data_IF_656102914227
#
_entry.id   IF_656102914227
#
_cell.length_a   1.000
_cell.length_b   1.000
_cell.length_c   1.000
_cell.angle_alpha   90.00
_cell.angle_beta   90.00
_cell.angle_gamma   90.00
#
_symmetry.space_group_name_H-M   'P 1'
#
loop_
_entity.id
_entity.type
_entity.pdbx_description
1 polymer ?
#
# COMPACT_ATOMS: atom_id res chain seq x y z
N UNK A 1 15.56 26.76 -4.55
CA UNK A 1 14.11 27.28 -4.34
C UNK A 1 14.01 25.62 -3.66
N UNK A 2 12.83 26.38 -2.45
CA UNK A 2 12.12 25.21 -1.43
C UNK A 2 11.75 24.31 -2.66
N UNK A 3 11.72 22.88 -2.15
CA UNK A 3 11.66 22.06 -3.02
C UNK A 3 10.05 21.83 -2.04
N UNK A 4 8.90 21.40 -2.79
CA UNK A 4 7.32 21.68 -3.13
C UNK A 4 7.30 19.90 -3.29
N UNK A 5 6.71 19.56 -2.03
CA UNK A 5 5.76 18.62 -1.25
C UNK A 5 4.34 18.03 -2.47
N UNK A 6 3.96 16.64 -1.82
CA UNK A 6 3.35 16.33 -3.02
C UNK A 6 1.68 16.87 -2.42
N UNK A 7 1.30 17.28 -1.42
CA UNK A 7 0.56 17.51 -0.76
C UNK A 7 0.15 18.93 -1.16
N UNK A 8 0.54 20.05 -1.99
CA UNK A 8 0.78 20.76 -2.53
C UNK A 8 0.54 20.57 -4.21
N UNK A 9 1.71 19.56 -4.47
CA UNK A 9 1.41 19.44 -6.07
C UNK A 9 -0.31 18.33 -6.58
N UNK A 10 -0.65 17.93 -5.63
CA UNK A 10 -1.89 17.38 -5.92
C UNK A 10 -2.51 18.06 -6.07
N UNK A 11 -3.02 19.34 -5.31
CA UNK A 11 -3.80 20.43 -5.99
C UNK A 11 -3.70 21.42 -6.84
N UNK A 12 -2.83 21.10 -7.36
CA UNK A 12 -2.28 21.74 -8.55
C UNK A 12 -2.93 20.56 -9.77
N UNK A 13 -2.16 19.22 -9.98
CA UNK A 13 -3.15 18.30 -10.37
C UNK A 13 -4.31 17.90 -10.53
N UNK A 14 -5.18 18.09 -9.57
CA UNK A 14 -6.54 18.46 -9.44
C UNK A 14 -7.26 19.66 -10.18
N UNK A 15 -6.54 20.57 -10.23
CA UNK A 15 -7.06 21.97 -10.69
C UNK A 15 -6.86 21.99 -12.38
N UNK A 16 -5.90 21.18 -12.88
CA UNK A 16 -5.27 21.17 -13.82
C UNK A 16 -5.95 19.79 -14.80
N UNK A 17 -6.56 18.81 -13.97
CA UNK A 17 -6.63 17.34 -14.61
C UNK A 17 -8.52 17.17 -14.37
N UNK A 18 -9.25 17.79 -13.07
CA UNK A 18 -10.30 17.47 -12.53
C UNK A 18 -10.26 16.28 -11.79
N UNK A 19 -11.06 15.53 -11.04
CA UNK A 19 -11.19 14.34 -10.11
C UNK A 19 -11.89 13.60 -11.14
N UNK A 20 -11.40 12.13 -11.13
CA UNK A 20 -12.17 10.83 -12.06
C UNK A 20 -11.93 9.79 -11.08
N UNK A 21 -12.73 9.24 -10.18
CA UNK A 21 -13.03 7.80 -9.55
C UNK A 21 -12.57 6.53 -10.14
N UNK A 22 -12.53 6.63 -11.56
CA UNK A 22 -12.09 5.15 -12.12
C UNK A 22 -10.93 5.50 -13.00
N UNK A 23 -10.20 6.67 -12.59
CA UNK A 23 -8.86 7.08 -13.66
C UNK A 23 -7.59 6.58 -12.71
N UNK A 24 -7.07 5.91 -12.83
CA UNK A 24 -5.51 5.62 -12.34
C UNK A 24 -4.93 6.87 -11.55
N UNK A 25 -5.11 7.78 -12.47
CA UNK A 25 -4.18 8.94 -13.32
C UNK A 25 -3.70 9.57 -11.82
N UNK A 26 -4.79 9.75 -10.92
CA UNK A 26 -4.75 10.40 -9.71
C UNK A 26 -3.71 9.33 -8.56
N UNK A 27 -3.96 8.48 -8.62
CA UNK A 27 -3.11 7.24 -7.36
C UNK A 27 -1.32 7.60 -7.96
N UNK A 28 -1.47 7.37 -9.76
CA UNK A 28 -0.09 7.40 -10.43
C UNK A 28 0.13 9.04 -10.14
N UNK A 29 0.22 10.02 -10.16
CA UNK A 29 0.20 11.21 -9.92
C UNK A 29 0.58 11.33 -8.38
N UNK A 30 -0.14 11.03 -7.66
CA UNK A 30 0.36 10.95 -5.56
C UNK A 30 1.58 10.35 -5.28
N UNK A 31 1.61 8.65 -6.34
CA UNK A 31 2.97 8.01 -6.02
C UNK A 31 4.20 8.82 -6.38
N UNK A 32 3.92 9.37 -7.74
CA UNK A 32 5.07 10.13 -8.22
C UNK A 32 5.72 11.50 -7.21
N UNK A 33 4.33 12.06 -7.04
CA UNK A 33 4.90 12.60 -6.19
C UNK A 33 5.44 12.92 -4.75
N UNK A 34 5.04 11.53 -4.31
CA UNK A 34 6.03 11.00 -3.01
C UNK A 34 7.22 10.48 -3.24
N UNK A 35 7.40 9.84 -4.35
CA UNK A 35 8.67 9.50 -4.88
C UNK A 35 9.92 10.51 -4.74
N UNK A 36 9.22 11.66 -5.48
CA UNK A 36 10.28 13.23 -5.85
C UNK A 36 10.60 13.68 -4.27
N UNK A 37 9.43 13.46 -3.53
CA UNK A 37 10.06 13.81 -2.11
C UNK A 37 10.70 12.91 -1.00
N UNK A 38 10.75 11.85 -1.60
CA UNK A 38 11.76 10.82 -1.05
C UNK A 38 12.68 11.34 -1.62
N UNK A 39 13.11 11.09 -2.90
CA UNK A 39 14.83 11.43 -3.33
C UNK A 39 14.81 13.02 -2.69
N UNK A 40 13.68 13.93 -2.41
CA UNK A 40 14.21 15.05 -1.98
C UNK A 40 14.84 14.94 -0.30
N UNK A 41 14.06 14.16 0.45
CA UNK A 41 14.31 14.29 2.09
C UNK A 41 15.51 13.46 2.35
N UNK A 42 15.64 12.31 1.41
CA UNK A 42 16.44 11.52 1.60
C UNK A 42 17.81 11.15 0.97
N UNK A 43 18.54 11.13 1.42
CA UNK A 43 20.21 10.98 0.71
C UNK A 43 20.66 9.63 0.42
N UNK A 44 20.40 8.93 1.19
CA UNK A 44 20.66 7.08 0.76
C UNK A 44 19.69 6.97 -0.04
N UNK A 45 18.48 7.33 -0.38
CA UNK A 45 17.75 7.01 -1.29
C UNK A 45 17.89 7.09 -2.70
N UNK A 46 18.19 8.62 -2.65
CA UNK A 46 18.85 9.49 -3.56
C UNK A 46 20.73 9.30 -4.21
N UNK A 47 21.31 8.67 -3.24
CA UNK A 47 22.28 8.26 -3.78
C UNK A 47 22.09 6.73 -4.37
N UNK A 48 21.16 5.37 -3.53
CA UNK A 48 21.36 4.73 -4.21
C UNK A 48 20.18 4.42 -5.92
N UNK A 49 19.10 5.73 -6.25
CA UNK A 49 18.76 6.30 -7.32
C UNK A 49 19.88 6.28 -8.20
N UNK A 50 20.87 7.46 -8.21
CA UNK A 50 21.78 7.55 -8.90
C UNK A 50 23.28 6.76 -9.40
N UNK A 51 23.32 6.03 -8.33
CA UNK A 51 23.73 5.07 -8.57
C UNK A 51 23.04 4.05 -9.16
N UNK A 52 21.81 3.91 -9.49
CA UNK A 52 21.20 2.48 -10.22
C UNK A 52 21.04 1.42 -9.47
N UNK A 53 21.26 1.27 -7.87
CA UNK A 53 21.49 0.88 -7.15
C UNK A 53 19.26 0.56 -6.36
N UNK A 54 18.75 0.66 -7.17
CA UNK A 54 17.09 0.80 -6.90
C UNK A 54 16.51 1.41 -8.39
N UNK A 55 14.86 0.74 -8.73
CA UNK A 55 14.56 1.61 -10.17
C UNK A 55 12.88 1.46 -8.86
N UNK A 56 12.09 2.47 -10.04
CA UNK A 56 10.67 1.99 -9.20
C UNK A 56 9.73 1.53 -10.97
N UNK A 57 8.28 0.87 -10.20
CA UNK A 57 7.35 0.09 -11.26
C UNK A 57 6.13 0.73 -10.09
N UNK A 58 5.48 1.34 -11.25
CA UNK A 58 3.76 1.74 -10.78
C UNK A 58 3.02 0.53 -11.50
N UNK A 59 2.25 0.15 -11.03
CA UNK A 59 1.06 -0.89 -11.20
C UNK A 59 1.09 -2.27 -11.19
N UNK A 60 1.64 -2.61 -9.81
CA UNK A 60 2.65 -3.83 -9.72
C UNK A 60 1.51 -4.69 -9.55
N UNK A 61 1.65 -5.92 -9.85
CA UNK A 61 0.54 -7.14 -9.74
C UNK A 61 1.34 -7.84 -8.03
N UNK A 62 1.31 -8.10 -7.10
CA UNK A 62 1.49 -9.10 -6.33
C UNK A 62 0.74 -10.20 -5.72
N UNK A 63 0.98 -11.49 -5.82
CA UNK A 63 0.02 -12.73 -5.58
C UNK A 63 -0.29 -13.11 -7.09
N UNK A 64 -1.61 -14.14 -6.37
CA UNK A 64 -2.05 -14.50 -7.32
C UNK A 64 -3.59 -14.74 -7.49
N UNK A 65 -4.25 -15.33 -8.35
CA UNK A 65 -5.45 -15.70 -7.60
C UNK A 65 -6.32 -14.65 -6.86
N UNK A 66 -7.14 -15.19 -5.51
CA UNK A 66 -7.32 -14.61 -4.77
C UNK A 66 -7.28 -13.52 -3.56
N UNK A 67 -5.35 -13.98 -3.89
CA UNK A 67 -4.17 -13.13 -2.90
C UNK A 67 -4.26 -12.41 -3.67
N UNK A 68 -3.99 -11.84 -5.21
CA UNK A 68 -3.69 -10.97 -6.36
C UNK A 68 -4.09 -9.42 -6.08
N UNK A 69 -2.98 -8.47 -5.51
CA UNK A 69 -3.12 -7.30 -5.44
C UNK A 69 -2.28 -6.44 -6.15
N UNK A 70 -2.97 -5.00 -7.14
CA UNK A 70 -2.45 -4.43 -7.89
C UNK A 70 -1.92 -3.00 -6.45
N UNK A 71 -0.75 -2.89 -6.67
CA UNK A 71 -0.27 -1.75 -5.90
C UNK A 71 0.22 -0.51 -6.77
N UNK A 72 -0.07 0.61 -6.28
CA UNK A 72 0.41 1.94 -6.97
C UNK A 72 1.85 2.15 -7.51
N UNK A 73 3.01 1.98 -6.44
CA UNK A 73 3.69 1.77 -6.25
C UNK A 73 4.81 0.73 -5.78
N UNK A 74 5.61 0.55 -6.79
CA UNK A 74 6.62 -0.37 -5.54
C UNK A 74 8.25 0.29 -6.17
N UNK A 75 9.19 -0.33 -5.09
CA UNK A 75 10.71 0.15 -4.95
C UNK A 75 11.47 -0.75 -4.95
N UNK A 76 12.90 -1.30 -5.62
CA UNK A 76 13.30 -2.16 -4.92
C UNK A 76 14.96 -2.03 -5.59
N UNK A 77 15.62 -3.08 -5.67
CA UNK A 77 16.89 -3.31 -6.46
C UNK A 77 16.32 -3.71 -8.03
N UNK A 78 16.75 -3.87 -8.82
CA UNK A 78 16.33 -3.48 -10.61
C UNK A 78 16.59 -5.76 -10.42
N UNK A 79 15.74 -6.77 -11.17
CA UNK A 79 15.58 -7.68 -11.37
C UNK A 79 16.41 -7.82 -12.56
N UNK A 80 17.06 -6.72 -13.21
CA UNK A 80 18.55 -7.51 -14.20
C UNK A 80 19.61 -6.16 -13.92
N UNK A 81 20.65 -6.58 -14.74
CA UNK A 81 22.25 -5.55 -14.26
C UNK A 81 21.69 -4.92 -15.64
N UNK A 82 20.44 -4.32 -15.76
CA UNK A 82 20.19 -3.60 -17.09
C UNK A 82 20.68 -1.91 -17.32
N UNK A 83 20.82 -1.56 -18.41
CA UNK A 83 21.62 -0.04 -18.29
C UNK A 83 20.12 0.32 -18.08
N UNK A 84 20.67 1.67 -16.90
CA UNK A 84 19.32 2.35 -16.51
C UNK A 84 19.52 3.42 -17.20
N UNK A 85 18.38 3.22 -18.01
CA UNK A 85 18.13 4.74 -18.85
C UNK A 85 17.00 5.40 -18.16
N UNK A 86 17.66 6.60 -17.35
CA UNK A 86 16.41 7.05 -16.51
C UNK A 86 15.56 8.43 -17.52
N UNK A 87 14.59 7.70 -17.27
CA UNK A 87 13.45 8.34 -18.61
C UNK A 87 12.97 9.50 -17.86
N UNK A 88 12.67 10.53 -18.62
CA UNK A 88 12.39 11.94 -17.97
C UNK A 88 13.12 12.65 -16.72
N UNK A 89 12.77 13.04 -15.96
CA UNK A 89 13.52 14.93 -15.26
C UNK A 89 13.79 13.87 -14.39
N UNK A 90 13.62 12.72 -13.81
CA UNK A 90 13.81 12.21 -12.29
C UNK A 90 15.16 11.37 -12.26
N UNK A 91 15.68 11.33 -10.52
CA UNK A 91 16.94 10.61 -10.73
C UNK A 91 16.60 9.11 -10.31
N UNK A 92 15.94 8.53 -10.33
CA UNK A 92 15.21 6.97 -10.37
C UNK A 92 14.89 6.40 -11.72
N UNK A 93 15.19 5.36 -11.80
CA UNK A 93 14.42 5.18 -13.18
C UNK A 93 13.52 3.80 -12.74
N UNK A 94 12.69 3.66 -14.14
CA UNK A 94 11.69 3.26 -13.88
C UNK A 94 12.19 1.59 -15.15
N UNK A 95 11.94 0.64 -13.95
CA UNK A 95 12.02 -1.29 -13.89
C UNK A 95 11.77 -2.09 -13.14
N UNK A 96 11.79 -2.60 -13.47
CA UNK A 96 10.81 -4.12 -12.71
C UNK A 96 11.72 -4.08 -11.57
N UNK A 97 11.84 -4.36 -10.34
CA UNK A 97 12.55 -4.56 -9.41
C UNK A 97 12.42 -6.26 -9.10
N UNK A 98 13.68 -6.64 -8.74
CA UNK A 98 13.64 -7.99 -8.37
C UNK A 98 13.31 -8.45 -7.19
N UNK A 99 13.15 -7.85 -5.91
CA UNK A 99 12.38 -7.70 -4.58
C UNK A 99 11.34 -6.64 -4.50
N UNK A 100 10.48 -6.39 -3.49
CA UNK A 100 10.21 -4.95 -3.10
C UNK A 100 10.69 -4.58 -1.80
N UNK A 101 11.40 -3.54 -1.54
CA UNK A 101 11.57 -2.72 -1.00
C UNK A 101 10.66 -1.72 -0.13
N UNK A 102 9.87 -1.19 -0.99
CA UNK A 102 8.76 -0.18 -0.49
C UNK A 102 7.81 -0.72 -1.58
N UNK A 103 6.64 -0.42 -0.87
CA UNK A 103 5.72 -0.91 -1.75
C UNK A 103 4.17 0.68 -0.89
N UNK A 104 3.32 1.11 -1.92
CA UNK A 104 2.61 2.20 -1.44
C UNK A 104 1.82 1.84 -2.45
N UNK A 105 0.27 2.34 -2.16
CA UNK A 105 -0.86 2.62 -2.14
C UNK A 105 -1.77 3.56 -1.58
N UNK A 106 -2.30 4.51 -2.99
CA UNK A 106 -2.76 5.91 -3.06
C UNK A 106 -4.20 5.46 -3.45
N UNK A 107 -5.04 6.20 -2.54
CA UNK A 107 -6.65 6.02 -2.14
C UNK A 107 -6.83 7.35 -1.97
N UNK A 108 -8.46 7.48 -2.02
CA UNK A 108 -9.06 8.45 -2.26
C UNK A 108 -10.02 8.80 -1.41
N UNK A 109 -10.79 9.36 -0.54
CA UNK A 109 -12.25 9.67 -0.37
C UNK A 109 -12.89 11.15 -0.53
N UNK A 110 -13.67 11.19 -1.79
CA UNK A 110 -13.89 12.05 -2.60
C UNK A 110 -15.21 12.83 -2.44
N UNK A 111 -16.17 11.60 -2.38
CA UNK A 111 -17.81 11.97 -2.27
C UNK A 111 -18.58 11.15 -0.82
N UNK A 112 -18.27 9.52 -1.10
CA UNK A 112 -18.70 8.91 -0.35
C UNK A 112 -18.56 8.71 0.88
N UNK A 113 -18.17 9.74 1.98
CA UNK A 113 -17.00 9.42 3.17
C UNK A 113 -17.22 8.81 3.72
N UNK A 114 -18.81 8.31 4.32
CA UNK A 114 -19.29 7.57 5.20
C UNK A 114 -18.74 5.81 4.91
N UNK A 115 -19.14 5.67 3.85
CA UNK A 115 -18.91 4.59 2.94
C UNK A 115 -17.53 4.12 2.73
N UNK A 116 -16.99 5.37 2.20
CA UNK A 116 -15.34 5.07 1.50
C UNK A 116 -14.68 5.00 2.10
N UNK A 117 -14.63 5.53 3.79
CA UNK A 117 -13.32 5.68 4.30
C UNK A 117 -13.59 4.22 5.28
N UNK A 118 -14.32 3.31 5.56
CA UNK A 118 -13.72 2.48 5.90
C UNK A 118 -13.40 1.55 4.84
N UNK A 119 -13.76 1.63 3.73
CA UNK A 119 -13.72 0.60 2.59
C UNK A 119 -12.07 1.12 2.70
N UNK A 120 -11.69 2.03 2.38
CA UNK A 120 -10.20 2.37 2.31
C UNK A 120 -9.03 1.88 3.66
N UNK A 121 -9.59 1.68 4.67
CA UNK A 121 -8.86 1.21 5.87
C UNK A 121 -8.80 -0.18 5.65
N UNK A 122 -9.79 -0.85 5.10
CA UNK A 122 -9.77 -2.28 4.96
C UNK A 122 -8.99 -2.43 3.71
N UNK A 123 -9.10 -1.75 2.80
CA UNK A 123 -7.85 -1.40 1.52
C UNK A 123 -6.87 -1.58 1.90
N UNK A 124 -6.00 -0.23 2.62
CA UNK A 124 -4.74 0.04 3.05
C UNK A 124 -4.52 -1.48 3.97
N UNK A 125 -4.93 -1.90 4.83
CA UNK A 125 -4.62 -2.91 6.13
C UNK A 125 -4.59 -4.37 4.98
N UNK A 126 -5.27 -4.49 4.21
CA UNK A 126 -5.05 -6.05 2.91
C UNK A 126 -4.27 -5.32 2.34
N UNK A 127 -3.74 -4.67 1.72
CA UNK A 127 -2.58 -4.85 1.13
C UNK A 127 -1.41 -4.46 1.80
N UNK A 128 -1.46 -4.06 3.08
CA UNK A 128 0.31 -4.56 3.58
C UNK A 128 0.13 -5.88 4.03
N UNK A 129 -1.32 -6.87 4.30
CA UNK A 129 -1.04 -7.72 4.55
C UNK A 129 -0.75 -8.70 3.26
N UNK A 130 -1.19 -8.49 2.56
CA UNK A 130 -0.72 -8.86 1.22
C UNK A 130 0.71 -8.95 1.14
N UNK A 131 0.98 -8.02 1.09
CA UNK A 131 2.62 -7.02 0.99
C UNK A 131 3.17 -8.02 1.38
N UNK A 132 3.20 -8.32 2.29
CA UNK A 132 4.47 -8.70 3.51
C UNK A 132 4.41 -10.45 3.36
N UNK A 133 3.27 -10.75 3.02
CA UNK A 133 3.16 -12.53 2.82
C UNK A 133 4.08 -12.39 1.98
N UNK A 134 4.02 -12.11 0.90
CA UNK A 134 4.84 -12.19 -0.51
C UNK A 134 6.30 -11.14 -0.22
N UNK A 135 6.59 -10.36 0.03
CA UNK A 135 7.63 -9.52 0.64
C UNK A 135 7.48 -8.88 1.97
N UNK A 136 7.94 -10.25 3.21
CA UNK A 136 8.07 -9.92 4.62
C UNK A 136 9.00 -8.30 4.99
N UNK A 137 10.07 -7.83 4.16
CA UNK A 137 10.81 -7.05 4.67
C UNK A 137 10.33 -5.76 4.06
N UNK A 138 8.99 -5.69 2.82
CA UNK A 138 8.63 -4.42 2.28
C UNK A 138 8.44 -3.48 3.51
N UNK A 139 8.85 -2.43 2.99
CA UNK A 139 8.42 -1.19 3.67
C UNK A 139 6.91 -0.65 3.02
N UNK A 140 5.55 -0.60 4.03
CA UNK A 140 4.35 -0.33 3.36
C UNK A 140 3.54 0.86 3.49
N UNK A 141 3.20 1.72 2.72
CA UNK A 141 2.44 2.78 3.32
C UNK A 141 1.35 3.57 2.40
N UNK A 142 0.66 3.91 3.05
CA UNK A 142 -0.66 4.53 2.10
C UNK A 142 -0.84 6.11 1.96
N UNK A 143 -1.11 6.52 0.52
CA UNK A 143 -1.58 8.00 0.75
C UNK A 143 -2.55 8.12 0.16
N UNK A 144 -3.38 9.23 1.44
CA UNK A 144 -4.80 9.22 1.18
C UNK A 144 -5.30 10.34 0.83
N UNK A 145 -6.29 10.53 -0.45
CA UNK A 145 -6.62 12.44 -0.75
C UNK A 145 -8.14 12.24 -0.35
N UNK A 146 -8.18 13.39 0.77
CA UNK A 146 -9.27 13.53 1.08
C UNK A 146 -10.53 14.71 0.61
N UNK A 147 -11.35 14.89 0.37
CA UNK A 147 -11.91 16.07 0.29
C UNK A 147 -12.88 16.68 1.22
N UNK A 148 -13.09 17.96 1.42
CA UNK A 148 -13.57 18.53 2.40
C UNK A 148 -14.49 19.43 1.72
N UNK A 149 -14.96 19.47 0.41
CA UNK A 149 -15.61 20.60 0.16
C UNK A 149 -17.08 19.94 0.61
N UNK A 150 -18.00 20.97 0.71
CA UNK A 150 -19.15 21.00 0.69
C UNK A 150 -20.26 20.34 -0.07
N UNK A 151 -19.34 20.73 -1.40
CA UNK A 151 -20.32 19.95 -3.01
C UNK A 151 -18.98 19.55 -3.55
N UNK A 152 -19.53 18.62 -4.44
CA UNK A 152 -18.85 17.56 -5.58
C UNK A 152 -19.46 17.31 -6.58
N UNK A 153 -19.40 18.15 -7.77
CA UNK A 153 -19.30 17.27 -8.86
C UNK A 153 -18.54 16.25 -9.50
N UNK A 154 -19.17 15.14 -9.24
CA UNK A 154 -19.24 13.68 -9.74
C UNK A 154 -19.04 13.60 -11.06
N UNK A 155 -17.89 12.79 -11.68
CA UNK A 155 -17.97 12.82 -13.51
C UNK A 155 -18.67 11.45 -14.12
N UNK A 156 -19.43 10.70 -12.68
CA UNK A 156 -20.29 10.07 -13.22
C UNK A 156 -21.82 9.33 -12.77
N UNK A 157 -22.49 11.03 -12.71
CA UNK A 157 -23.38 11.64 -12.22
C UNK A 157 -24.12 12.11 -13.95
N UNK A 158 -24.84 12.80 -13.56
CA UNK A 158 -25.70 13.46 -14.53
C UNK A 158 -25.31 14.83 -14.31
N UNK A 159 -25.56 15.54 -15.71
CA UNK A 159 -24.87 17.36 -15.59
C UNK A 159 -26.19 17.84 -14.91
N UNK A 160 -25.55 18.37 -13.92
CA UNK A 160 -26.17 19.12 -13.03
C UNK A 160 -26.87 18.38 -11.56
N UNK A 161 -26.28 16.82 -11.39
CA UNK A 161 -26.73 16.64 -10.13
C UNK A 161 -25.21 16.73 -9.48
N UNK A 162 -25.07 17.62 -8.47
CA UNK A 162 -24.05 18.06 -7.51
C UNK A 162 -24.20 16.88 -6.24
N UNK A 163 -23.24 16.54 -5.34
CA UNK A 163 -23.41 15.94 -4.45
C UNK A 163 -22.86 16.83 -3.14
N UNK A 164 -23.74 16.68 -2.03
CA UNK A 164 -23.95 17.67 -1.07
C UNK A 164 -23.08 16.82 0.23
N UNK A 165 -22.26 17.29 0.70
CA UNK A 165 -21.99 16.91 1.71
C UNK A 165 -21.75 17.56 3.06
N UNK A 166 -23.00 16.55 3.62
CA UNK A 166 -23.86 17.16 4.97
C UNK A 166 -22.69 16.76 6.26
N UNK A 167 -22.32 17.74 7.09
CA UNK A 167 -21.42 17.85 7.79
C UNK A 167 -20.20 16.94 7.69
N UNK A 168 -19.38 17.85 6.54
CA UNK A 168 -18.34 17.43 6.05
C UNK A 168 -17.02 17.04 6.98
N UNK A 169 -16.87 18.36 7.53
CA UNK A 169 -15.92 18.63 8.46
C UNK A 169 -15.66 17.26 9.72
N UNK A 170 -16.73 17.32 9.85
CA UNK A 170 -17.06 16.32 10.64
C UNK A 170 -16.66 14.65 10.35
N UNK A 171 -16.90 14.90 9.27
CA UNK A 171 -16.65 13.24 8.19
C UNK A 171 -15.44 13.17 8.10
N UNK A 172 -14.62 14.33 7.60
CA UNK A 172 -12.84 14.46 6.97
C UNK A 172 -12.30 13.97 8.49
N UNK A 173 -12.73 14.62 9.84
CA UNK A 173 -12.06 14.55 11.20
C UNK A 173 -12.44 13.00 11.62
N UNK A 174 -13.40 12.51 11.54
CA UNK A 174 -13.31 10.71 11.55
C UNK A 174 -12.83 9.47 10.70
N UNK A 175 -12.62 10.48 9.61
CA UNK A 175 -11.53 9.87 8.54
C UNK A 175 -10.41 9.88 9.22
N UNK A 176 -9.75 11.05 9.68
CA UNK A 176 -8.26 11.31 9.96
C UNK A 176 -8.61 10.79 10.66
N UNK A 177 -8.74 11.00 12.30
CA UNK A 177 -9.02 9.76 13.14
C UNK A 177 -8.79 8.29 12.94
N UNK A 178 -9.57 7.65 12.27
CA UNK A 178 -9.84 6.15 11.64
C UNK A 178 -8.02 5.73 10.89
N UNK A 179 -7.35 6.87 10.00
CA UNK A 179 -6.46 6.47 9.79
C UNK A 179 -5.29 6.48 11.00
N UNK A 180 -5.19 7.90 12.00
CA UNK A 180 -4.48 7.72 12.47
C UNK A 180 -4.31 6.67 13.72
N UNK A 181 -5.68 5.69 13.93
CA UNK A 181 -5.64 4.89 15.00
C UNK A 181 -4.96 3.19 14.56
N UNK A 182 -4.88 3.38 13.02
CA UNK A 182 -4.18 2.17 12.35
C UNK A 182 -3.28 1.85 13.40
N UNK A 183 -3.09 0.03 13.34
CA UNK A 183 -2.00 -0.13 14.20
C UNK A 183 -0.63 -0.08 12.83
N UNK A 184 0.53 0.35 13.64
CA UNK A 184 1.95 0.41 12.67
C UNK A 184 2.39 -0.86 12.95
N UNK A 185 3.26 -0.85 12.00
CA UNK A 185 4.71 -1.98 12.04
C UNK A 185 5.91 -1.27 13.03
N UNK A 186 6.07 -0.03 13.34
CA UNK A 186 6.78 0.41 14.18
C UNK A 186 8.35 0.35 13.79
N UNK A 187 8.52 0.48 12.33
CA UNK A 187 9.78 -0.04 11.95
C UNK A 187 10.26 -1.90 12.16
N UNK A 188 9.67 -2.44 12.54
CA UNK A 188 9.41 -3.97 12.63
C UNK A 188 8.99 -4.61 11.12
N UNK A 189 9.48 -5.75 11.26
CA UNK A 189 8.73 -6.44 10.10
C UNK A 189 7.32 -6.90 11.03
N UNK A 190 6.06 -6.72 10.35
CA UNK A 190 4.71 -6.94 11.21
C UNK A 190 3.81 -6.75 9.64
N UNK A 191 2.65 -7.47 9.44
CA UNK A 191 1.83 -7.53 8.79
C UNK A 191 0.94 -6.53 8.73
N UNK A 192 1.45 -5.00 9.35
CA UNK A 192 0.85 -3.88 9.30
C UNK A 192 1.39 -2.67 8.56
N UNK A 193 1.14 -1.51 8.31
CA UNK A 193 1.25 -1.01 7.68
C UNK A 193 2.57 0.16 8.24
N UNK A 194 3.92 0.40 7.52
CA UNK A 194 4.93 1.55 8.26
C UNK A 194 4.13 2.80 8.10
N UNK A 195 3.56 3.57 7.63
CA UNK A 195 3.21 4.79 7.40
C UNK A 195 1.58 4.92 6.67
N UNK A 196 0.98 6.11 7.26
CA UNK A 196 -0.20 6.18 5.91
C UNK A 196 -0.11 8.28 6.17
N UNK A 197 -0.69 9.11 4.94
CA UNK A 197 -0.46 10.01 5.16
C UNK A 197 -1.50 10.49 3.97
N UNK A 198 -2.30 11.55 5.32
CA UNK A 198 -3.44 11.94 4.76
C UNK A 198 -3.25 13.38 3.98
N UNK A 199 -3.65 13.85 2.97
CA UNK A 199 -3.81 15.40 2.22
C UNK A 199 -5.05 15.49 2.41
N UNK A 200 -5.79 16.60 2.67
CA UNK A 200 -7.08 16.99 2.73
C UNK A 200 -7.27 18.25 1.94
N UNK A 201 -8.02 18.51 1.16
CA UNK A 201 -8.19 19.34 -0.06
C UNK A 201 -9.69 19.67 -0.06
N UNK A 202 -9.79 21.28 -0.36
CA UNK A 202 -11.15 21.92 -1.07
C UNK A 202 -11.19 21.73 -2.42
N UNK A 203 -11.75 20.71 -2.82
CA UNK A 203 -12.03 20.47 -4.14
C UNK A 203 -13.82 19.95 -4.82
N UNK A 204 -14.34 21.10 -5.34
CA UNK A 204 -15.28 20.59 -5.88
C UNK A 204 -15.61 19.87 -7.39
N UNK A 205 -14.50 20.01 -7.63
CA UNK A 205 -14.31 19.31 -8.94
C UNK A 205 -15.52 19.85 -10.15
N UNK A 206 -15.88 21.11 -10.49
CA UNK A 206 -16.77 22.28 -10.60
C UNK A 206 -16.09 22.65 -11.70
N UNK A 207 -16.58 23.71 -12.95
CA UNK A 207 -16.19 24.68 -13.47
C UNK A 207 -16.65 26.04 -13.42
N UNK A 208 -17.28 25.97 -12.33
CA UNK A 208 -17.61 27.49 -11.53
C UNK A 208 -16.69 28.56 -11.30
N UNK A 209 -15.28 28.26 -11.58
CA UNK A 209 -14.30 29.09 -11.18
C UNK A 209 -13.91 28.71 -9.40
N UNK A 210 -14.49 28.20 -8.65
CA UNK A 210 -14.17 27.66 -7.37
C UNK A 210 -12.79 27.19 -7.14
N UNK A 211 -11.89 27.85 -6.55
CA UNK A 211 -10.69 27.11 -6.20
C UNK A 211 -10.10 25.77 -6.02
N UNK A 212 -9.42 25.13 -6.22
CA UNK A 212 -8.53 23.98 -4.87
C UNK A 212 -8.09 24.23 -4.54
N UNK A 213 -7.76 23.68 -3.06
CA UNK A 213 -7.24 24.39 -2.24
C UNK A 213 -6.91 23.33 -1.46
N UNK A 214 -5.42 22.97 -0.91
CA UNK A 214 -5.32 22.48 0.60
C UNK A 214 -5.80 23.47 2.03
N UNK A 215 -6.00 22.24 2.43
CA UNK A 215 -7.02 22.32 3.64
C UNK A 215 -5.56 22.25 4.50
N UNK A 216 -5.14 23.04 5.10
CA UNK A 216 -3.62 23.14 6.45
C UNK A 216 -4.47 23.24 8.10
N UNK A 217 -5.52 23.73 7.96
CA UNK A 217 -6.36 23.39 9.51
C UNK A 217 -6.86 22.65 10.01
N UNK A 218 -7.65 22.25 10.84
CA UNK A 218 -8.35 21.43 11.68
C UNK A 218 -9.50 21.19 10.85
N UNK A 219 -10.03 20.54 10.03
CA UNK A 219 -9.56 18.77 10.55
C UNK A 219 -8.91 18.10 9.95
N UNK A 220 -7.70 19.02 8.81
CA UNK A 220 -6.40 18.28 8.26
C UNK A 220 -5.43 17.81 9.14
N UNK A 221 -4.93 17.05 9.44
CA UNK A 221 -3.74 16.61 10.10
C UNK A 221 -2.89 18.23 10.33
N UNK A 222 -2.37 17.95 11.62
CA UNK A 222 -1.58 19.16 11.86
C UNK A 222 0.38 18.96 11.52
N UNK A 223 1.02 19.62 11.69
CA UNK A 223 2.20 19.24 11.68
C UNK A 223 2.65 18.33 12.87
N UNK A 224 3.51 17.42 13.24
CA UNK A 224 3.86 16.67 14.22
C UNK A 224 2.99 15.63 14.59
N UNK A 225 1.32 15.67 13.58
CA UNK A 225 0.92 14.32 13.37
C UNK A 225 0.87 13.28 12.43
N UNK A 226 1.11 12.06 13.26
CA UNK A 226 1.69 10.72 12.05
C UNK A 226 0.76 10.44 10.88
N UNK A 227 -0.26 11.16 10.58
CA UNK A 227 -0.90 11.26 9.24
C UNK A 227 -0.49 11.86 8.88
N UNK A 228 -0.03 13.07 8.94
CA UNK A 228 0.39 14.26 8.08
C UNK A 228 1.58 13.98 6.96
N UNK A 229 0.97 14.74 5.63
CA UNK A 229 1.64 13.98 4.97
C UNK A 229 3.68 13.65 4.53
N UNK A 230 3.53 15.18 5.00
CA UNK A 230 5.08 15.42 5.35
C UNK A 230 5.87 14.29 6.23
N UNK A 231 5.36 14.33 7.16
CA UNK A 231 5.71 13.62 8.72
C UNK A 231 5.76 11.86 7.76
N UNK A 232 4.42 11.40 6.71
CA UNK A 232 4.63 10.19 6.53
C UNK A 232 5.61 10.21 5.15
N UNK A 233 5.83 11.14 4.89
CA UNK A 233 7.30 10.96 3.74
C UNK A 233 8.46 10.94 5.05
N UNK A 234 9.05 11.83 6.20
CA UNK A 234 10.03 11.31 7.17
C UNK A 234 9.94 9.82 7.28
N UNK A 235 8.82 9.12 7.55
CA UNK A 235 8.52 8.21 8.53
C UNK A 235 8.64 7.06 7.27
N UNK A 236 8.65 7.12 5.80
CA UNK A 236 8.56 6.45 5.20
C UNK A 236 10.51 6.17 4.63
N UNK A 237 10.30 7.41 4.71
CA UNK A 237 12.11 7.79 4.23
C UNK A 237 12.71 6.82 5.71
N UNK A 238 12.66 7.05 6.76
CA UNK A 238 13.36 6.43 8.02
C UNK A 238 13.38 4.92 7.79
N UNK A 239 12.13 4.77 7.94
CA UNK A 239 11.86 3.13 7.38
C UNK A 239 12.99 2.34 6.36
N UNK A 240 12.86 2.99 5.31
CA UNK A 240 13.25 2.72 4.27
C UNK A 240 14.80 2.38 4.29
N UNK A 241 15.57 3.78 4.82
CA UNK A 241 16.61 3.86 4.83
C UNK A 241 16.79 3.00 5.72
N UNK A 242 16.90 2.95 7.18
CA UNK A 242 17.33 1.64 8.31
C UNK A 242 17.16 0.59 7.92
N UNK A 243 16.04 0.00 6.83
CA UNK A 243 15.52 -1.02 6.90
C UNK A 243 16.33 -2.00 5.57
N UNK A 244 16.82 -1.35 4.60
CA UNK A 244 17.26 -1.53 3.10
C UNK A 244 18.31 -0.58 2.72
N UNK A 245 18.42 0.73 2.61
CA UNK A 245 19.82 1.52 2.39
C UNK A 245 21.06 1.20 2.99
N UNK A 246 20.72 1.87 4.25
CA UNK A 246 22.20 2.20 5.61
C UNK A 246 22.09 0.83 6.39
N UNK A 247 20.84 0.63 6.76
CA UNK A 247 20.65 -0.60 7.84
C UNK A 247 21.49 -1.87 7.06
N UNK A 248 21.05 -3.24 8.21
CA UNK A 248 21.76 -4.28 8.32
C UNK A 248 20.88 -5.12 7.27
N UNK A 249 19.63 -4.78 6.67
CA UNK A 249 18.42 -5.55 6.62
C UNK A 249 17.80 -6.02 7.52
N UNK A 250 16.89 -6.03 7.21
CA UNK A 250 15.52 -7.05 8.14
C UNK A 250 15.94 -8.39 7.75
N UNK A 251 16.02 -8.61 9.90
CA UNK A 251 16.26 -10.33 10.00
C UNK A 251 15.18 -11.30 9.75
N UNK A 252 15.05 -11.56 8.08
CA UNK A 252 14.13 -12.17 7.52
C UNK A 252 13.90 -13.74 8.36
N UNK A 253 15.13 -13.83 8.89
CA UNK A 253 15.66 -15.32 9.49
C UNK A 253 14.95 -15.55 10.95
N UNK A 254 14.16 -14.07 11.84
CA UNK A 254 13.77 -14.11 12.88
C UNK A 254 12.38 -14.05 12.89
N UNK A 255 12.11 -13.65 11.72
CA UNK A 255 10.38 -13.55 11.27
C UNK A 255 9.99 -14.97 11.25
N UNK A 256 11.02 -16.03 10.25
CA UNK A 256 10.94 -17.30 10.10
C UNK A 256 10.20 -17.88 11.60
N UNK A 257 11.19 -17.59 12.39
CA UNK A 257 10.93 -18.49 13.94
C UNK A 257 9.68 -18.20 14.51
N UNK A 258 9.46 -16.50 14.26
CA UNK A 258 8.37 -16.08 15.09
C UNK A 258 7.23 -16.47 14.95
N UNK A 259 6.53 -16.69 13.67
CA UNK A 259 5.14 -17.54 13.83
C UNK A 259 4.81 -18.45 13.09
N UNK A 260 5.51 -19.51 12.59
CA UNK A 260 5.11 -20.62 11.49
C UNK A 260 3.94 -20.98 12.06
N UNK A 261 4.17 -21.30 13.38
CA UNK A 261 2.59 -21.83 14.06
C UNK A 261 1.70 -20.81 14.03
N UNK A 262 1.17 -19.89 14.27
CA UNK A 262 0.41 -19.10 13.49
C UNK A 262 0.10 -19.02 11.86
N UNK A 263 0.74 -18.83 11.24
CA UNK A 263 0.69 -18.93 10.04
C UNK A 263 -0.18 -20.14 9.24
N UNK A 264 0.65 -21.79 10.06
CA UNK A 264 -0.41 -22.51 9.79
C UNK A 264 -1.46 -23.08 9.92
N UNK A 265 -1.29 -22.61 11.42
CA UNK A 265 -3.09 -22.45 11.93
C UNK A 265 -4.04 -21.66 11.40
N UNK A 266 -3.43 -20.40 11.01
CA UNK A 266 -4.35 -19.35 10.12
C UNK A 266 -4.58 -19.87 8.77
N UNK A 267 -3.69 -20.89 8.17
CA UNK A 267 -4.08 -21.47 7.02
C UNK A 267 -5.03 -22.46 7.01
N UNK A 268 -4.77 -23.33 7.74
CA UNK A 268 -5.68 -24.48 8.12
C UNK A 268 -7.26 -24.14 8.53
N UNK A 269 -7.32 -22.97 8.98
CA UNK A 269 -8.88 -21.88 9.00
C UNK A 269 -8.72 -21.85 8.12
N UNK A 270 -8.78 -21.41 7.21
CA UNK A 270 -8.80 -20.50 6.09
C UNK A 270 -9.38 -22.09 4.96
N UNK A 271 -8.45 -22.98 4.64
CA UNK A 271 -8.75 -24.54 4.08
C UNK A 271 -9.68 -24.59 4.69
N UNK A 272 -10.41 -25.05 6.14
CA UNK A 272 -11.20 -25.43 6.81
C UNK A 272 -12.55 -24.83 6.23
N UNK A 273 -12.48 -23.52 5.88
CA UNK A 273 -13.62 -22.40 5.32
C UNK A 273 -14.10 -22.51 4.20
N UNK A 274 -13.03 -22.43 3.39
CA UNK A 274 -12.84 -23.13 1.68
C UNK A 274 -13.70 -24.40 1.50
N UNK A 275 -13.14 -25.50 2.38
CA UNK A 275 -13.74 -26.86 1.99
C UNK A 275 -14.70 -27.05 2.53
N UNK A 276 -15.79 -25.94 3.84
CA UNK A 276 -17.12 -26.18 4.24
C UNK A 276 -18.18 -25.56 3.25
N UNK A 277 -17.30 -24.27 2.54
CA UNK A 277 -18.10 -23.74 1.46
C UNK A 277 -18.40 -24.60 0.43
N UNK A 278 -16.99 -24.88 -0.05
CA UNK A 278 -17.32 -26.09 -1.42
C UNK A 278 -18.39 -27.61 -0.97
N UNK A 279 -18.52 -27.58 -0.03
CA UNK A 279 -18.86 -29.24 1.11
C UNK A 279 -20.37 -28.91 0.85
N UNK A 280 -20.80 -27.22 1.55
CA UNK A 280 -22.48 -27.15 1.27
C UNK A 280 -22.77 -26.86 -0.11
N UNK A 281 -21.91 -26.67 -0.91
CA UNK A 281 -22.79 -26.42 -2.78
C UNK A 281 -22.78 -27.92 -3.23
N UNK A 282 -21.66 -28.73 -2.81
CA UNK A 282 -21.82 -30.05 -3.58
C UNK A 282 -22.61 -30.49 -3.07
N UNK A 283 -23.20 -30.72 -2.00
CA UNK A 283 -24.98 -31.11 -1.11
C UNK A 283 -25.78 -30.26 -2.16
N UNK A 284 -25.59 -29.10 -2.23
CA UNK A 284 -26.66 -28.79 -2.82
C UNK A 284 -26.49 -28.79 -4.42
N UNK A 285 -25.53 -29.52 -4.97
CA UNK A 285 -25.67 -29.77 -6.27
C UNK A 285 -25.44 -28.10 -7.19
N UNK A 286 -24.38 -27.45 -6.64
CA UNK A 286 -24.58 -26.06 -7.19
C UNK A 286 -23.30 -25.52 -6.81
N UNK A 287 -22.19 -27.17 -7.38
CA UNK A 287 -20.75 -25.89 -7.16
C UNK A 287 -20.27 -24.85 -8.48
N UNK A 288 -19.78 -24.08 -7.76
CA UNK A 288 -19.25 -22.84 -8.39
C UNK A 288 -17.89 -23.15 -8.68
N UNK A 289 -17.10 -22.44 -9.83
CA UNK A 289 -16.07 -22.20 -10.13
C UNK A 289 -15.44 -21.34 -9.08
N UNK A 290 -15.67 -20.88 -8.43
CA UNK A 290 -15.35 -19.62 -7.79
C UNK A 290 -14.77 -20.16 -6.34
N UNK A 291 -15.74 -21.45 -5.96
CA UNK A 291 -15.77 -22.16 -4.50
C UNK A 291 -14.15 -23.49 -5.12
N UNK A 292 -14.27 -23.77 -5.83
CA UNK A 292 -13.28 -24.60 -6.53
C UNK A 292 -11.94 -24.13 -6.35
N UNK A 293 -12.15 -22.92 -6.95
CA UNK A 293 -10.71 -22.16 -7.39
C UNK A 293 -10.31 -21.91 -5.77
N UNK A 294 -11.04 -21.09 -4.94
CA UNK A 294 -10.82 -20.80 -4.05
C UNK A 294 -10.20 -21.78 -3.19
N UNK A 295 -10.67 -23.16 -3.05
CA UNK A 295 -10.37 -24.28 -2.09
C UNK A 295 -9.00 -24.65 -3.09
N UNK A 296 -8.52 -24.95 -4.11
CA UNK A 296 -7.39 -24.73 -4.51
C UNK A 296 -5.72 -23.96 -4.50
N UNK A 297 -6.40 -22.37 -4.37
CA UNK A 297 -5.80 -21.64 -3.91
C UNK A 297 -5.29 -21.60 -2.07
N UNK A 298 -6.12 -22.02 -1.31
CA UNK A 298 -5.86 -21.98 -0.08
C UNK A 298 -5.01 -23.34 0.18
N UNK A 299 -5.20 -24.66 -0.30
CA UNK A 299 -4.62 -25.33 -0.46
C UNK A 299 -2.98 -25.08 -0.95
N UNK A 300 -2.98 -24.74 -2.12
CA UNK A 300 -1.69 -23.95 -2.47
C UNK A 300 -1.16 -22.81 -1.36
N UNK A 301 -1.53 -21.98 -0.67
CA UNK A 301 -1.03 -21.50 0.69
C UNK A 301 -0.53 -22.13 1.40
N UNK A 302 -1.43 -23.67 1.75
CA UNK A 302 -1.00 -24.40 2.89
C UNK A 302 0.52 -25.13 2.44
N UNK A 303 0.45 -25.68 1.55
CA UNK A 303 1.81 -26.34 0.75
C UNK A 303 2.80 -25.49 0.97
N UNK A 304 2.75 -24.42 0.41
CA UNK A 304 4.16 -23.45 0.48
C UNK A 304 4.86 -23.14 2.12
N UNK A 305 3.44 -23.13 2.74
CA UNK A 305 3.75 -22.95 4.29
C UNK A 305 4.54 -24.26 5.07
N UNK A 306 4.07 -25.18 4.31
CA UNK A 306 4.98 -26.93 4.87
C UNK A 306 6.24 -26.71 3.90
N UNK A 307 6.50 -26.62 2.83
CA UNK A 307 7.51 -26.27 2.08
C UNK A 307 8.71 -25.27 2.52
N UNK A 308 7.71 -24.38 3.41
CA UNK A 308 8.66 -23.20 3.99
C UNK A 308 9.33 -24.19 5.43
N UNK A 309 8.36 -24.61 6.21
CA UNK A 309 8.84 -25.23 7.28
C UNK A 309 9.96 -26.73 7.26
N UNK A 310 9.77 -27.77 6.40
CA UNK A 310 10.20 -28.37 6.06
C UNK A 310 11.59 -27.96 5.38
N UNK A 311 11.54 -26.62 4.55
CA UNK A 311 13.41 -26.17 3.82
C UNK A 311 13.88 -25.91 5.60
N UNK A 312 13.43 -25.40 6.72
CA UNK A 312 13.93 -24.94 7.44
C UNK A 312 14.28 -25.53 8.41
N UNK A 313 13.78 -27.19 8.94
CA UNK A 313 13.87 -27.89 9.71
C UNK A 313 14.20 -29.36 9.50
N UNK A 314 13.88 -30.17 7.76
CA UNK A 314 14.39 -30.56 6.73
C UNK A 314 15.53 -31.23 7.10
N UNK A 315 16.42 -30.71 7.35
CA UNK A 315 18.16 -30.90 7.77
C UNK A 315 18.39 -31.30 8.76
N UNK A 316 18.31 -31.14 9.87
CA UNK A 316 18.57 -31.30 11.58
C UNK A 316 18.48 -32.59 11.75
N UNK A 317 17.51 -33.59 11.09
CA UNK A 317 17.27 -35.11 11.29
C UNK A 317 18.01 -36.10 10.52
N UNK A 318 19.12 -35.51 9.97
CA UNK A 318 20.27 -37.31 9.45
C UNK A 318 21.54 -36.86 10.00
N UNK A 319 21.70 -36.35 11.50
CA UNK A 319 23.31 -36.86 11.84
C UNK A 319 22.74 -37.10 13.61
N UNK A 320 22.12 -38.49 13.60
CA UNK A 320 22.43 -39.18 14.74
C UNK A 320 22.56 -40.81 14.34
N UNK A 321 23.59 -41.30 13.35
CA UNK A 321 23.98 -42.79 13.06
C UNK A 321 25.20 -43.05 13.52
N UNK A 322 24.78 -44.17 14.70
CA UNK A 322 25.74 -44.80 15.18
C UNK A 322 27.35 -44.56 15.41
N UNK A 323 27.35 -44.22 16.41
CA UNK A 323 28.56 -45.25 17.65
C UNK A 323 27.77 -45.76 19.07
N UNK A 324 27.38 -47.15 19.17
CA UNK A 324 27.26 -48.16 20.09
C UNK A 324 26.86 -49.81 19.32
#
# INVERSE_FOLDING_TARGET
MSHRYGDERIVEWLRENRYHPRSPAHGSASCMFLLDDLLSANNAFREAAESGDIVFQEDFDVGSGASRWNTDLVVGPPAENAQIEFRGDRAIAEGEPERVWLAIDAKSVMTEHGKARRNRQRDINSFADIMHRHYPGAVTGGVLLINMAEQFRSPLRDEGDITEHDRIERLVRETVEMFRDIERANGKVSPNVDGVGCIVVDHTNSDDGSATALVEEPPAPQTDDMVHYREFVNIIASVLDNRWLTGTGPDLDSFAEVDLESVLNRQIVEVASAASTLGKEAREQNVSGESVDSMSTEIGELQAVIEEIDRRYGEEGQTIDGDD
#
